data_IF_230905942795
#
_entry.id   IF_230905942795
#
_cell.length_a   1.000
_cell.length_b   1.000
_cell.length_c   1.000
_cell.angle_alpha   90.00
_cell.angle_beta   90.00
_cell.angle_gamma   90.00
#
_symmetry.space_group_name_H-M   'P 1'
#
loop_
_entity.id
_entity.type
_entity.pdbx_description
1 polymer ?
#
# COMPACT_ATOMS: atom_id res chain seq x y z
N UNK A 1 -1.31 -2.69 -3.87
CA UNK A 1 -2.03 -2.07 -4.37
C UNK A 1 -3.47 -2.41 -3.87
N UNK A 2 -4.33 -1.73 -3.48
CA UNK A 2 -5.64 -2.04 -2.36
C UNK A 2 -6.46 -0.65 -2.37
N UNK A 3 -7.29 -0.93 -1.37
CA UNK A 3 -8.82 0.08 -1.46
C UNK A 3 -9.07 -0.14 -0.48
N UNK A 4 -10.18 0.96 0.13
CA UNK A 4 -10.48 0.63 1.32
C UNK A 4 -12.21 0.05 1.42
N UNK A 5 -12.38 -0.62 2.34
CA UNK A 5 -13.61 -1.83 2.77
C UNK A 5 -14.98 -1.10 1.87
N UNK A 6 -15.12 0.33 2.03
CA UNK A 6 -15.70 0.92 1.69
C UNK A 6 -16.52 1.22 0.02
N UNK A 7 -15.51 0.55 -0.48
CA UNK A 7 -15.80 0.81 -1.79
C UNK A 7 -16.32 -0.55 -2.02
N UNK A 8 -16.03 -1.83 -1.74
CA UNK A 8 -17.23 -3.15 -1.95
C UNK A 8 -18.29 -2.88 -0.96
N UNK A 9 -18.51 -2.37 -0.04
CA UNK A 9 -19.55 -2.11 0.70
C UNK A 9 -20.25 -1.70 -0.57
N UNK A 10 -20.16 -0.22 -0.82
CA UNK A 10 -20.95 0.57 -1.98
C UNK A 10 -21.07 -0.48 -3.29
N UNK A 11 -20.21 -1.43 -3.59
CA UNK A 11 -20.63 -2.16 -5.07
C UNK A 11 -19.50 -1.29 -6.34
N UNK A 12 -19.39 -0.51 -5.83
CA UNK A 12 -18.04 0.30 -6.64
C UNK A 12 -17.57 -0.57 -7.67
N UNK A 13 -16.77 -1.30 -7.49
CA UNK A 13 -16.45 -2.76 -8.12
C UNK A 13 -17.11 -4.11 -7.88
N UNK A 14 -17.33 -4.44 -8.42
CA UNK A 14 -18.08 -6.25 -7.89
C UNK A 14 -17.16 -7.12 -8.51
N UNK A 15 -16.75 -7.88 -7.33
CA UNK A 15 -15.56 -8.96 -7.54
C UNK A 15 -14.32 -8.77 -7.25
N UNK A 16 -14.22 -7.73 -6.89
CA UNK A 16 -12.85 -7.50 -5.54
C UNK A 16 -12.96 -7.92 -4.63
N UNK A 17 -11.61 -8.91 -3.93
CA UNK A 17 -10.48 -8.57 -4.45
C UNK A 17 -10.02 -8.85 -5.52
N UNK A 18 -10.30 -9.78 -6.19
CA UNK A 18 -10.06 -10.73 -7.28
C UNK A 18 -9.71 -9.42 -8.79
N UNK A 19 -8.28 -9.69 -8.76
CA UNK A 19 -7.76 -8.76 -9.65
C UNK A 19 -8.68 -8.31 -11.26
N UNK A 20 -9.64 -9.84 -11.59
CA UNK A 20 -10.00 -9.53 -12.70
C UNK A 20 -11.42 -8.97 -12.36
N UNK A 21 -11.70 -8.66 -11.74
CA UNK A 21 -12.57 -7.13 -11.87
C UNK A 21 -12.53 -6.00 -12.41
N UNK A 22 -10.49 -5.69 -12.11
CA UNK A 22 -10.67 -4.34 -12.89
C UNK A 22 -10.46 -4.68 -14.55
N UNK A 23 -11.23 -5.39 -14.88
CA UNK A 23 -11.30 -5.73 -16.30
C UNK A 23 -12.64 -4.95 -17.26
N UNK A 24 -13.89 -4.92 -15.79
CA UNK A 24 -15.17 -4.67 -16.06
C UNK A 24 -14.83 -2.96 -16.14
N UNK A 25 -15.24 -2.31 -17.28
CA UNK A 25 -15.09 -0.89 -17.64
C UNK A 25 -15.98 -0.36 -16.83
N UNK A 26 -17.09 -0.86 -16.21
CA UNK A 26 -18.22 -0.02 -15.09
C UNK A 26 -17.56 -0.31 -13.91
N UNK A 27 -16.70 -0.75 -13.46
CA UNK A 27 -15.84 -0.47 -12.41
C UNK A 27 -14.69 0.54 -12.58
N UNK A 28 -13.42 0.46 -13.69
CA UNK A 28 -12.87 1.74 -13.77
C UNK A 28 -13.42 2.98 -13.90
N UNK A 29 -14.92 3.26 -14.33
CA UNK A 29 -15.99 4.53 -14.01
C UNK A 29 -15.64 4.53 -12.78
N UNK A 30 -15.93 4.03 -11.90
CA UNK A 30 -16.35 4.42 -10.63
C UNK A 30 -15.04 5.13 -9.97
N UNK A 31 -14.18 4.93 -10.54
CA UNK A 31 -12.40 5.31 -10.36
C UNK A 31 -12.36 6.16 -10.70
N UNK A 32 -12.84 7.32 -11.68
CA UNK A 32 -12.18 8.21 -12.28
C UNK A 32 -11.83 9.38 -11.77
N UNK A 33 -11.16 10.76 -11.83
CA UNK A 33 -10.86 11.62 -11.37
C UNK A 33 -10.51 12.91 -11.93
N UNK A 34 -10.50 14.06 -11.76
CA UNK A 34 -10.71 15.16 -13.50
C UNK A 34 -9.58 14.86 -13.75
N UNK A 35 -8.65 14.41 -13.82
CA UNK A 35 -7.41 14.46 -14.06
C UNK A 35 -7.14 12.98 -15.09
N UNK A 36 -7.88 12.30 -15.18
CA UNK A 36 -7.65 11.11 -15.44
C UNK A 36 -8.53 11.28 -17.08
N UNK A 37 -6.61 10.57 -17.67
CA UNK A 37 -6.67 10.86 -19.39
C UNK A 37 -7.95 9.38 -19.93
N UNK A 38 -8.24 10.08 -20.76
CA UNK A 38 -9.62 9.45 -21.42
C UNK A 38 -10.93 9.01 -20.58
N UNK A 39 -10.78 9.32 -19.56
CA UNK A 39 -12.05 8.62 -18.40
C UNK A 39 -11.92 6.91 -18.21
N UNK A 40 -10.17 6.80 -18.00
CA UNK A 40 -9.36 5.73 -17.12
C UNK A 40 -9.74 6.12 -15.52
N UNK A 41 -10.10 4.89 -15.08
CA UNK A 41 -10.10 4.68 -13.44
C UNK A 41 -8.48 4.95 -13.32
N UNK A 42 -8.38 5.39 -11.96
CA UNK A 42 -7.11 6.03 -11.38
C UNK A 42 -6.56 5.07 -10.34
N UNK A 43 -5.28 4.70 -10.52
CA UNK A 43 -4.56 4.08 -9.50
C UNK A 43 -3.64 4.65 -8.78
N UNK A 44 -3.24 5.11 -8.07
CA UNK A 44 -2.12 5.90 -7.26
C UNK A 44 -1.24 5.52 -6.81
N UNK A 45 -0.30 5.34 -7.11
CA UNK A 45 1.23 4.97 -6.48
C UNK A 45 2.02 5.55 -5.52
N UNK A 46 2.28 5.26 -5.10
CA UNK A 46 3.77 6.02 -4.12
C UNK A 46 4.30 6.74 -4.91
N UNK A 47 5.74 7.67 -4.29
CA UNK A 47 6.63 8.43 -4.93
C UNK A 47 7.16 7.39 -5.64
N UNK A 48 7.21 8.15 -7.77
CA UNK A 48 8.51 6.66 -8.18
C UNK A 48 9.38 6.12 -8.02
N UNK A 49 10.05 7.02 -7.16
CA UNK A 49 11.23 6.75 -6.40
C UNK A 49 11.32 5.63 -5.47
N UNK A 50 10.25 4.91 -5.38
CA UNK A 50 9.89 4.07 -4.31
C UNK A 50 10.26 2.55 -4.87
N UNK A 51 9.57 1.86 -5.84
CA UNK A 51 9.19 1.15 -6.92
C UNK A 51 9.53 1.37 -8.40
N UNK A 52 9.73 2.50 -8.99
CA UNK A 52 9.43 2.82 -10.28
C UNK A 52 8.44 2.68 -10.89
N UNK A 53 8.41 1.58 -12.15
CA UNK A 53 7.63 1.88 -12.97
C UNK A 53 6.65 0.01 -13.00
N UNK A 54 7.19 -0.59 -11.76
CA UNK A 54 6.42 -1.69 -11.44
C UNK A 54 4.92 -1.70 -11.57
N UNK A 55 4.64 -1.23 -11.09
CA UNK A 55 2.93 -0.78 -11.67
C UNK A 55 2.32 -0.55 -12.41
N UNK A 56 2.80 0.41 -13.03
CA UNK A 56 2.37 0.79 -14.36
C UNK A 56 2.69 -0.34 -15.33
N UNK A 57 3.80 -1.14 -15.16
CA UNK A 57 4.38 -2.06 -15.47
C UNK A 57 2.88 -3.23 -15.62
N UNK A 58 3.20 -3.62 -14.44
CA UNK A 58 2.01 -4.79 -14.26
C UNK A 58 0.68 -4.55 -14.49
N UNK A 59 0.09 -3.55 -14.61
CA UNK A 59 -1.12 -2.98 -15.61
C UNK A 59 -1.16 -2.82 -16.78
N UNK A 60 -0.30 -2.84 -17.62
CA UNK A 60 0.28 -3.09 -18.90
C UNK A 60 0.14 -4.34 -19.05
N UNK A 61 0.68 -5.55 -18.19
CA UNK A 61 0.78 -6.99 -18.40
C UNK A 61 -0.55 -7.43 -18.30
N UNK A 62 -1.41 -7.25 -17.57
CA UNK A 62 -2.62 -7.97 -16.77
C UNK A 62 -3.33 -7.48 -18.22
N UNK A 63 -3.07 -6.71 -19.14
CA UNK A 63 -4.53 -6.15 -20.36
C UNK A 63 -4.83 -4.94 -19.33
N UNK A 64 -4.66 -4.05 -18.43
CA UNK A 64 -5.16 -3.04 -18.16
C UNK A 64 -5.25 -1.86 -18.18
N UNK A 65 -4.26 -1.57 -19.00
CA UNK A 65 -3.93 -0.34 -19.27
C UNK A 65 -4.97 0.88 -20.63
N UNK A 66 -6.15 -0.32 -21.16
CA UNK A 66 -6.97 0.38 -21.50
C UNK A 66 -8.37 1.16 -20.82
N UNK A 67 -8.18 0.33 -19.49
CA UNK A 67 -9.22 1.17 -18.35
C UNK A 67 -8.47 1.82 -16.93
N UNK A 68 -7.15 1.54 -17.25
CA UNK A 68 -7.00 1.90 -15.93
C UNK A 68 -5.63 2.82 -16.23
N UNK A 69 -5.35 3.85 -15.46
CA UNK A 69 -3.89 4.43 -15.77
C UNK A 69 -3.26 4.25 -13.94
N UNK A 70 -1.88 4.84 -13.82
CA UNK A 70 -1.24 5.08 -13.05
C UNK A 70 -0.79 6.17 -12.58
N UNK A 71 -0.89 6.74 -11.36
CA UNK A 71 -0.60 8.19 -11.33
C UNK A 71 -0.01 7.88 -10.01
N UNK A 72 1.52 9.17 -10.28
CA UNK A 72 2.52 9.04 -8.68
C UNK A 72 2.49 10.04 -7.63
N UNK A 73 2.13 9.44 -6.78
CA UNK A 73 1.89 10.43 -5.45
C UNK A 73 3.18 11.12 -5.05
N UNK A 74 3.35 12.25 -4.70
CA UNK A 74 4.62 12.94 -4.44
C UNK A 74 4.66 12.67 -2.72
N UNK A 75 4.20 11.70 -1.94
CA UNK A 75 4.17 11.53 -0.79
C UNK A 75 3.60 10.33 -0.25
N UNK A 76 3.71 9.85 0.99
CA UNK A 76 2.95 8.36 1.67
C UNK A 76 1.78 9.63 2.21
N UNK A 77 1.94 10.80 2.75
CA UNK A 77 0.49 11.46 3.20
C UNK A 77 -0.26 11.98 1.68
N UNK A 78 0.19 11.78 0.46
CA UNK A 78 -0.68 12.14 -0.36
C UNK A 78 -1.37 10.79 -0.53
N UNK A 79 -1.44 9.84 -0.26
CA UNK A 79 -1.94 8.46 -0.30
C UNK A 79 -2.69 8.55 0.78
N UNK A 80 -2.55 8.88 1.36
CA UNK A 80 -3.48 8.88 2.82
C UNK A 80 -4.54 10.07 2.73
N UNK A 81 -4.39 10.91 1.94
CA UNK A 81 -5.34 12.04 2.30
C UNK A 81 -6.59 11.74 0.59
N UNK A 82 -6.04 10.93 -0.05
CA UNK A 82 -6.29 10.48 -1.17
C UNK A 82 -8.17 9.77 -0.55
N UNK A 83 -7.66 8.36 0.14
CA UNK A 83 -8.60 8.04 0.72
C UNK A 83 -10.04 9.09 1.50
N UNK A 84 -9.45 9.74 2.30
CA UNK A 84 -10.66 10.89 2.47
C UNK A 84 -11.41 11.48 1.43
N UNK A 85 -10.58 12.11 0.84
CA UNK A 85 -10.94 12.63 -0.47
C UNK A 85 -12.11 11.61 -1.06
N UNK A 86 -11.43 10.74 -1.73
CA UNK A 86 -12.80 10.05 -2.72
C UNK A 86 -13.58 9.40 -1.72
N UNK A 87 -13.77 9.07 -0.28
CA UNK A 87 -14.33 8.81 0.82
C UNK A 87 -15.55 9.96 0.13
N UNK A 88 -15.50 11.25 0.82
CA UNK A 88 -15.97 12.20 1.09
C UNK A 88 -16.94 12.95 -0.17
N UNK A 89 -15.98 12.46 -1.93
CA UNK A 89 -16.45 12.56 -3.27
C UNK A 89 -17.47 11.35 -3.63
N UNK A 90 -17.62 10.20 -2.92
CA UNK A 90 -18.22 9.29 -3.05
C UNK A 90 -17.87 8.50 -4.18
N UNK A 91 -16.50 8.23 -4.72
CA UNK A 91 -15.68 7.70 -5.88
C UNK A 91 -14.72 6.48 -5.21
N UNK A 92 -14.74 5.33 -6.22
CA UNK A 92 -14.10 4.24 -5.39
C UNK A 92 -12.57 5.13 -5.89
N UNK A 93 -11.26 4.59 -5.20
CA UNK A 93 -9.87 4.78 -5.09
C UNK A 93 -9.13 3.38 -4.59
N UNK A 94 -7.98 3.25 -5.58
CA UNK A 94 -7.05 2.35 -5.20
C UNK A 94 -6.04 2.92 -5.35
N UNK A 95 -5.23 2.89 -4.30
CA UNK A 95 -3.79 3.20 -3.84
C UNK A 95 -2.81 2.69 -3.75
N UNK A 96 -1.36 2.72 -3.65
CA UNK A 96 -0.53 1.91 -3.01
C UNK A 96 -0.44 1.67 -1.73
N UNK A 97 -0.34 0.92 -0.94
CA UNK A 97 -0.18 0.26 0.42
C UNK A 97 0.17 -0.66 0.53
N UNK A 98 0.72 -0.71 2.05
CA UNK A 98 1.82 -1.94 2.06
C UNK A 98 1.31 -2.06 3.91
N UNK A 99 1.62 -3.30 4.40
CA UNK A 99 1.28 -3.76 5.98
C UNK A 99 2.99 -4.05 6.41
N UNK A 100 3.06 -3.59 7.96
CA UNK A 100 2.35 -3.00 8.62
C UNK A 100 2.40 -1.22 9.04
N UNK A 101 1.10 -0.95 8.73
CA UNK A 101 0.50 0.09 9.06
C UNK A 101 -0.67 0.77 9.52
N UNK A 102 -1.31 2.00 9.48
CA UNK A 102 -2.07 2.55 10.85
C UNK A 102 -3.52 1.68 9.92
N UNK A 103 -3.59 2.02 8.29
CA UNK A 103 -4.72 1.42 7.63
C UNK A 103 -4.74 -0.37 7.86
N UNK A 104 -3.87 -0.89 8.89
CA UNK A 104 -4.34 -2.76 8.41
C UNK A 104 -5.55 -2.74 9.70
N UNK A 105 -5.69 -1.19 10.98
CA UNK A 105 -7.39 -2.02 11.43
C UNK A 105 -8.18 -0.90 11.21
N UNK A 106 -8.40 -0.27 9.88
CA UNK A 106 -8.95 0.71 9.21
C UNK A 106 -9.37 0.59 8.16
N UNK A 107 -9.78 -1.30 8.14
CA UNK A 107 -10.69 -1.88 7.11
C UNK A 107 -10.36 -1.57 5.31
N UNK A 108 -9.37 -1.86 5.43
CA UNK A 108 -8.51 -1.77 4.18
C UNK A 108 -8.17 -3.33 3.82
N UNK A 109 -8.65 -3.48 1.98
CA UNK A 109 -8.32 -4.61 1.76
C UNK A 109 -7.19 -4.81 0.57
N UNK A 110 -6.45 -5.46 -0.04
CA UNK A 110 -5.39 -5.76 -0.95
C UNK A 110 -6.33 -6.08 -2.40
N UNK A 111 -5.29 -6.13 -3.10
CA UNK A 111 -6.01 -6.88 -4.68
C UNK A 111 -5.05 -7.71 -4.52
N UNK A 112 -6.02 -8.86 -4.73
CA UNK A 112 -5.31 -10.55 -5.14
C UNK A 112 -4.66 -10.27 -6.77
N UNK A 113 -3.58 -10.21 -6.71
CA UNK A 113 -3.12 -9.99 -8.24
C UNK A 113 -2.55 -11.30 -8.40
N UNK A 114 -2.13 -12.05 -9.47
CA UNK A 114 -1.63 -13.46 -9.47
C UNK A 114 -0.16 -13.58 -8.63
N UNK A 115 -0.05 -14.70 -8.43
CA UNK A 115 0.97 -14.71 -6.93
C UNK A 115 2.77 -14.47 -7.56
N UNK A 116 3.44 -13.76 -6.48
CA UNK A 116 4.68 -13.58 -7.23
C UNK A 116 5.64 -14.98 -6.89
N UNK A 117 5.60 -15.50 -8.35
CA UNK A 117 7.21 -16.35 -8.14
C UNK A 117 8.70 -15.68 -8.96
N UNK A 118 9.72 -16.28 -7.88
CA UNK A 118 11.02 -15.21 -8.59
C UNK A 118 10.80 -15.27 -10.09
N UNK A 119 11.64 -14.00 -10.45
CA UNK A 119 11.53 -13.85 -11.76
C UNK A 119 10.58 -13.61 -12.68
N UNK A 120 9.33 -13.42 -11.88
CA UNK A 120 7.96 -13.03 -12.76
C UNK A 120 8.34 -11.51 -13.03
N UNK A 121 9.27 -10.42 -12.55
CA UNK A 121 9.45 -9.35 -13.05
C UNK A 121 9.60 -8.89 -14.32
N UNK A 122 9.63 -7.84 -15.04
CA UNK A 122 10.40 -7.70 -16.04
C UNK A 122 11.75 -7.40 -15.68
N UNK A 123 12.10 -6.77 -15.00
CA UNK A 123 13.32 -5.93 -14.57
C UNK A 123 14.25 -7.86 -14.65
N UNK A 124 13.73 -8.91 -14.01
CA UNK A 124 14.43 -10.42 -13.95
C UNK A 124 13.92 -11.76 -15.27
N UNK A 125 13.43 -10.73 -15.96
CA UNK A 125 12.98 -11.24 -17.61
C UNK A 125 11.72 -11.85 -17.63
N UNK A 126 10.52 -11.64 -16.50
CA UNK A 126 9.59 -12.36 -16.85
C UNK A 126 8.50 -11.32 -16.91
N UNK A 127 7.05 -11.60 -17.10
CA UNK A 127 6.01 -10.80 -17.92
C UNK A 127 5.62 -9.90 -17.04
N UNK A 128 5.96 -9.86 -15.81
CA UNK A 128 5.57 -8.59 -14.87
C UNK A 128 3.71 -8.67 -14.61
N UNK A 129 3.12 -9.79 -14.50
CA UNK A 129 1.59 -10.43 -14.43
C UNK A 129 1.84 -10.28 -12.66
N UNK A 130 2.83 -10.62 -12.17
CA UNK A 130 2.90 -10.95 -10.94
C UNK A 130 2.80 -10.16 -9.35
N UNK A 131 1.71 -10.45 -8.51
CA UNK A 131 1.43 -9.45 -7.84
C UNK A 131 3.02 -9.00 -6.72
N UNK A 132 3.27 -8.48 -5.84
CA UNK A 132 4.33 -8.61 -4.77
C UNK A 132 4.66 -10.04 -3.91
N UNK A 133 6.04 -9.84 -3.67
CA UNK A 133 6.39 -10.90 -2.42
C UNK A 133 6.12 -10.50 -1.50
N UNK A 134 5.77 -11.54 -0.49
CA UNK A 134 5.32 -11.49 0.72
C UNK A 134 6.87 -10.78 1.48
N UNK A 135 6.58 -9.69 2.07
CA UNK A 135 7.90 -9.19 2.74
C UNK A 135 7.47 -9.35 4.40
N UNK A 136 9.15 -9.21 5.12
CA UNK A 136 8.88 -8.70 6.61
C UNK A 136 9.59 -7.59 6.97
N UNK A 137 9.38 -6.82 8.01
CA UNK A 137 10.23 -6.13 8.67
C UNK A 137 11.79 -6.53 9.10
N UNK A 138 12.48 -6.28 9.10
CA UNK A 138 13.99 -6.18 9.88
C UNK A 138 14.25 -4.99 10.33
N UNK A 139 15.10 -5.56 11.62
CA UNK A 139 15.86 -4.76 12.23
C UNK A 139 17.09 -4.18 11.96
N UNK A 140 17.49 -3.13 11.54
CA UNK A 140 18.85 -2.66 11.14
C UNK A 140 19.82 -1.59 11.82
N UNK A 141 21.15 -2.27 11.51
CA UNK A 141 22.20 -1.23 12.74
C UNK A 141 23.46 -1.11 12.48
N UNK A 142 24.08 0.00 12.53
CA UNK A 142 25.34 -0.47 12.19
C UNK A 142 26.55 -1.59 12.25
N UNK A 143 27.27 -1.84 11.72
CA UNK A 143 28.04 -3.11 11.79
C UNK A 143 28.81 -3.28 13.19
N UNK A 144 29.40 -2.26 13.95
CA UNK A 144 29.55 -2.42 15.09
C UNK A 144 29.22 -1.44 16.40
N UNK A 145 27.56 -1.62 15.93
CA UNK A 145 26.87 -1.52 17.04
C UNK A 145 26.96 -2.97 18.21
N UNK A 146 26.97 -4.17 18.00
CA UNK A 146 27.00 -5.05 19.01
C UNK A 146 28.53 -4.97 19.18
N UNK A 147 29.56 -4.78 19.10
CA UNK A 147 31.23 -4.37 18.97
C UNK A 147 30.74 -2.75 20.29
N UNK A 148 30.63 -2.12 19.92
CA UNK A 148 30.65 -0.64 20.67
C UNK A 148 29.58 -0.43 21.65
N UNK A 149 28.39 -1.63 21.80
CA UNK A 149 27.33 -1.53 22.30
C UNK A 149 26.38 -2.40 22.77
N UNK A 150 27.14 -3.66 23.59
CA UNK A 150 27.23 -5.18 23.18
C UNK A 150 25.60 -5.08 23.97
N UNK A 151 25.66 -4.27 25.63
CA UNK A 151 24.65 -4.35 26.55
C UNK A 151 22.86 -4.12 25.71
N UNK A 152 23.42 -2.71 24.66
CA UNK A 152 21.88 -2.33 24.04
C UNK A 152 21.79 -3.21 22.62
N UNK A 153 22.66 -3.97 22.38
CA UNK A 153 22.33 -4.40 21.05
C UNK A 153 21.95 -5.92 21.67
N UNK A 154 21.78 -6.56 22.64
CA UNK A 154 21.62 -7.57 23.41
C UNK A 154 20.06 -7.06 23.39
N UNK A 155 19.86 -5.67 24.20
CA UNK A 155 18.40 -5.86 24.51
C UNK A 155 17.40 -5.44 22.52
N UNK A 156 17.90 -4.81 21.87
CA UNK A 156 17.32 -4.58 20.59
C UNK A 156 17.36 -6.10 19.79
N UNK A 157 18.22 -7.17 19.98
CA UNK A 157 18.23 -8.21 19.65
C UNK A 157 16.82 -8.70 19.99
N UNK A 158 16.40 -8.34 21.22
CA UNK A 158 15.42 -9.42 21.69
C UNK A 158 13.69 -8.70 21.87
N UNK A 159 14.00 -7.71 21.29
CA UNK A 159 13.04 -6.21 20.72
C UNK A 159 12.12 -7.68 19.62
N UNK A 160 11.23 -7.13 19.32
CA UNK A 160 9.60 -8.05 18.56
C UNK A 160 8.35 -7.26 18.05
N UNK A 161 7.93 -7.01 17.43
CA UNK A 161 6.95 -6.22 17.06
C UNK A 161 6.01 -7.26 16.29
N UNK A 162 4.51 -7.62 16.86
CA UNK A 162 3.72 -8.05 15.45
C UNK A 162 3.27 -7.07 14.56
N UNK A 163 2.63 -7.40 13.59
CA UNK A 163 2.24 -6.87 12.48
C UNK A 163 1.04 -5.56 13.55
N UNK A 164 -0.24 -6.04 13.96
CA UNK A 164 -0.84 -5.51 14.97
C UNK A 164 -0.19 -4.40 16.30
N UNK A 165 0.98 -4.28 16.21
CA UNK A 165 1.43 -3.98 17.42
C UNK A 165 1.82 -2.31 16.75
N UNK A 166 2.85 -3.09 15.55
CA UNK A 166 2.92 -1.61 15.32
C UNK A 166 2.00 -0.66 14.13
N UNK A 167 0.92 -1.13 13.32
CA UNK A 167 -0.17 -0.65 12.97
C UNK A 167 -0.98 0.31 13.91
N UNK A 168 -1.24 -0.49 15.10
CA UNK A 168 -1.55 0.51 16.54
C UNK A 168 -0.80 1.85 17.03
N UNK A 169 0.53 1.43 17.32
CA UNK A 169 1.98 2.68 17.13
C UNK A 169 1.22 3.29 16.34
N UNK A 170 0.99 3.12 14.70
CA UNK A 170 1.37 4.06 13.26
C UNK A 170 0.36 4.83 13.84
N UNK A 171 -1.25 4.09 14.12
CA UNK A 171 -2.31 5.09 14.49
C UNK A 171 -2.03 5.98 15.58
N UNK A 172 -1.41 5.85 16.32
CA UNK A 172 -1.51 7.08 17.19
C UNK A 172 -1.22 8.33 16.34
N UNK A 173 0.08 8.07 15.89
CA UNK A 173 0.83 9.32 14.57
C UNK A 173 -0.23 10.02 14.13
N UNK A 174 -0.66 8.86 13.39
CA UNK A 174 -1.18 9.07 11.48
C UNK A 174 -2.18 9.51 11.76
N UNK A 175 -3.48 8.85 12.71
CA UNK A 175 -4.33 8.99 13.42
C UNK A 175 -5.13 9.59 13.98
N UNK A 176 -4.30 9.96 15.27
CA UNK A 176 -4.42 10.75 16.49
C UNK A 176 -3.95 11.74 16.12
N UNK A 177 -3.19 12.06 15.63
CA UNK A 177 -2.33 13.34 15.43
C UNK A 177 -0.85 13.64 16.92
N UNK A 178 -0.58 12.59 17.29
CA UNK A 178 -0.04 12.50 18.79
C UNK A 178 1.02 12.66 18.02
N UNK A 179 2.45 13.27 18.80
CA UNK A 179 3.86 13.55 18.59
C UNK A 179 4.48 11.59 18.74
N UNK A 180 5.63 11.85 17.64
CA UNK A 180 6.00 10.30 18.20
C UNK A 180 6.56 10.10 19.64
N UNK A 181 7.05 11.08 20.62
CA UNK A 181 7.10 10.67 22.04
C UNK A 181 6.24 10.31 23.07
N UNK A 182 5.03 11.17 22.81
CA UNK A 182 3.87 10.78 23.34
C UNK A 182 3.43 9.35 22.62
N UNK A 183 3.13 8.97 21.59
CA UNK A 183 2.68 7.71 21.01
C UNK A 183 3.72 6.75 21.27
N UNK A 184 4.87 6.88 21.61
CA UNK A 184 5.63 5.88 22.13
C UNK A 184 5.47 5.77 23.67
N UNK A 185 5.33 7.01 25.01
CA UNK A 185 4.67 6.96 26.03
C UNK A 185 3.38 6.08 26.40
N UNK A 186 2.54 6.40 25.47
CA UNK A 186 1.13 5.75 25.74
C UNK A 186 1.47 4.17 25.38
N UNK A 187 1.88 3.81 24.28
CA UNK A 187 2.44 2.33 24.05
C UNK A 187 3.21 1.82 25.34
N UNK A 188 3.76 2.55 25.82
CA UNK A 188 4.91 1.51 27.18
C UNK A 188 3.70 1.46 28.17
N UNK A 189 2.92 2.19 28.92
CA UNK A 189 2.02 2.55 29.62
C UNK A 189 0.86 1.30 29.56
#
# INVERSE_FOLDING_TARGET
>A
MGYPNWVAEKGLCPGLPDWTALKNPDCAKNFTTPDSPDGKGRMLEGPQTWHGDLIPQRVDALGLGDLWWVKFAGSADALWAELSAAEKEGRGTIIFNWTPNFTDGAGFTFIDFPPYTAGCRPEDGGDGKCGSPDGYLKKAAHEDFPKTHPKAAAAFKKLSFSTSQIGAMAALVDVDKMTHEDAAKKWLA
#
